data_IF_636862098213
#
_entry.id   IF_636862098213
#
_cell.length_a   1.000
_cell.length_b   1.000
_cell.length_c   1.000
_cell.angle_alpha   90.00
_cell.angle_beta   90.00
_cell.angle_gamma   90.00
#
_symmetry.space_group_name_H-M   'P 1'
#
loop_
_entity.id
_entity.type
_entity.pdbx_description
1 polymer ?
#
# COMPACT_ATOMS: atom_id res chain seq x y z
N UNK A 1 7.24 -15.67 24.16
CA UNK A 1 7.30 -14.32 24.67
C UNK A 1 5.32 -14.25 25.40
N UNK A 2 5.66 -12.96 26.19
CA UNK A 2 4.38 -13.27 27.01
C UNK A 2 3.22 -12.40 26.10
N UNK A 3 1.73 -13.03 25.88
CA UNK A 3 0.84 -12.34 24.78
C UNK A 3 0.06 -11.29 26.10
N UNK A 4 0.35 -9.93 25.48
CA UNK A 4 -0.35 -8.70 25.77
C UNK A 4 -2.00 -8.41 25.28
N UNK A 5 -2.42 -7.76 25.59
CA UNK A 5 -4.13 -6.91 24.88
C UNK A 5 -3.51 -5.84 24.38
N UNK A 6 -4.36 -5.29 23.31
CA UNK A 6 -4.12 -4.23 23.19
C UNK A 6 -4.14 -2.91 23.97
N UNK A 7 -4.84 -2.94 25.39
CA UNK A 7 -5.12 -2.19 26.31
C UNK A 7 -3.60 -1.89 27.16
N UNK A 8 -2.70 -3.61 26.82
CA UNK A 8 -1.40 -3.18 27.23
C UNK A 8 -0.56 -2.29 26.57
N UNK A 9 -0.61 -2.34 25.28
CA UNK A 9 0.28 -1.67 24.13
C UNK A 9 -0.38 0.17 24.48
N UNK A 10 -1.78 0.14 24.63
CA UNK A 10 -2.25 1.91 24.37
C UNK A 10 -1.50 2.25 26.29
N UNK A 11 -1.59 1.63 27.14
CA UNK A 11 -0.84 2.37 28.60
C UNK A 11 0.34 2.05 28.21
N UNK A 12 1.47 1.30 27.28
CA UNK A 12 2.68 1.46 27.06
C UNK A 12 3.19 2.91 26.19
N UNK A 13 2.11 3.14 25.35
CA UNK A 13 2.14 4.16 24.40
C UNK A 13 1.76 5.61 25.67
N UNK A 14 0.91 5.68 26.32
CA UNK A 14 0.78 6.62 27.38
C UNK A 14 1.54 6.50 28.24
N UNK A 15 2.31 5.94 28.72
CA UNK A 15 3.46 5.90 29.77
C UNK A 15 5.11 6.60 29.16
N UNK A 16 5.01 6.48 27.75
CA UNK A 16 6.31 6.82 27.10
C UNK A 16 5.79 8.22 26.35
N UNK A 17 5.67 9.37 26.70
CA UNK A 17 5.18 10.35 26.12
C UNK A 17 6.33 11.35 25.13
N UNK A 18 7.64 10.47 25.44
CA UNK A 18 8.54 10.95 24.75
C UNK A 18 9.07 10.12 23.57
N UNK A 19 8.17 9.36 23.61
CA UNK A 19 8.95 8.15 22.12
C UNK A 19 7.76 8.16 21.02
N UNK A 20 8.05 8.03 19.75
CA UNK A 20 7.32 7.93 19.05
C UNK A 20 6.62 6.92 18.49
N UNK A 21 5.16 6.12 18.38
CA UNK A 21 4.57 5.30 17.93
C UNK A 21 4.28 5.22 16.66
N UNK A 22 4.51 4.38 16.18
CA UNK A 22 4.20 4.27 14.21
C UNK A 22 3.40 3.22 14.28
N UNK A 23 2.68 2.81 13.24
CA UNK A 23 1.82 1.97 12.66
C UNK A 23 1.79 1.05 11.61
N UNK A 24 2.06 0.13 11.59
CA UNK A 24 2.39 -0.68 10.02
C UNK A 24 1.05 -1.56 9.87
N UNK A 25 -0.07 -1.34 8.96
CA UNK A 25 -0.96 -1.80 8.72
C UNK A 25 -0.65 -2.79 7.50
N UNK A 26 -1.52 -4.05 7.46
CA UNK A 26 -0.93 -5.27 6.89
C UNK A 26 -2.73 -5.65 6.23
N UNK A 27 -2.80 -6.15 4.93
CA UNK A 27 -3.80 -6.99 4.25
C UNK A 27 -5.14 -7.75 4.98
N UNK A 28 -4.64 -7.57 6.53
CA UNK A 28 -5.61 -8.12 7.27
C UNK A 28 -6.48 -6.84 8.20
N UNK A 29 -6.07 -5.84 8.27
CA UNK A 29 -6.25 -4.48 8.31
C UNK A 29 -7.93 -4.51 7.50
N UNK A 30 -7.99 -4.88 5.96
CA UNK A 30 -9.13 -4.80 5.00
C UNK A 30 -9.65 -5.68 5.46
N UNK A 31 -9.35 -7.47 5.60
CA UNK A 31 -9.58 -8.29 6.10
C UNK A 31 -10.56 -8.06 7.40
N UNK A 32 -10.33 -7.40 8.12
CA UNK A 32 -10.88 -7.21 9.34
C UNK A 32 -11.76 -6.57 9.23
N UNK A 33 -12.70 -5.24 8.21
CA UNK A 33 -13.18 -5.12 8.10
C UNK A 33 -14.48 -6.04 7.12
N UNK A 34 -14.06 -6.78 6.41
CA UNK A 34 -15.00 -7.49 5.34
C UNK A 34 -13.75 -8.44 5.08
N UNK A 35 -14.04 -9.64 5.03
CA UNK A 35 -12.99 -10.79 4.27
C UNK A 35 -13.82 -11.59 3.54
N UNK A 36 -15.14 -11.00 2.64
CA UNK A 36 -15.81 -11.56 1.72
C UNK A 36 -15.56 -10.77 0.78
N UNK A 37 -14.75 -9.49 1.13
CA UNK A 37 -14.26 -8.70 -0.41
C UNK A 37 -12.31 -8.35 -0.14
N UNK A 38 -11.79 -8.07 0.71
CA UNK A 38 -11.08 -8.34 0.63
C UNK A 38 -10.30 -9.51 1.03
N UNK A 39 -9.31 -10.10 0.24
CA UNK A 39 -8.47 -11.25 -0.12
C UNK A 39 -7.05 -10.82 0.22
N UNK A 40 -6.83 -11.88 1.08
CA UNK A 40 -4.80 -11.64 1.07
C UNK A 40 -3.86 -11.46 -0.41
N UNK A 41 -4.07 -12.74 -1.16
CA UNK A 41 -3.79 -12.69 -2.83
C UNK A 41 -4.82 -12.60 -3.35
N UNK A 42 -6.40 -12.06 -3.61
CA UNK A 42 -7.33 -11.86 -4.77
C UNK A 42 -6.95 -11.45 -5.92
N UNK A 43 -5.83 -10.83 -6.04
CA UNK A 43 -5.52 -10.29 -7.23
C UNK A 43 -4.02 -11.04 -8.13
N UNK A 44 -3.30 -11.90 -6.69
CA UNK A 44 -2.82 -12.73 -7.08
C UNK A 44 -3.09 -14.61 -7.50
N UNK A 45 -4.30 -14.73 -6.76
CA UNK A 45 -4.95 -15.89 -7.22
C UNK A 45 -5.38 -15.98 -8.17
N UNK A 46 -5.90 -14.54 -8.51
CA UNK A 46 -6.47 -14.07 -9.67
C UNK A 46 -6.01 -14.12 -11.22
N UNK A 47 -4.33 -13.42 -10.70
CA UNK A 47 -3.30 -14.10 -11.71
C UNK A 47 -2.91 -15.67 -12.31
N UNK A 48 -3.01 -16.51 -11.06
CA UNK A 48 -2.37 -17.90 -10.90
C UNK A 48 -3.52 -18.67 -11.15
N UNK A 49 -5.34 -18.35 -11.48
CA UNK A 49 -6.44 -18.83 -11.75
C UNK A 49 -6.65 -18.24 -13.57
N UNK A 50 -5.51 -17.93 -13.62
CA UNK A 50 -6.10 -17.31 -15.20
C UNK A 50 -6.07 -18.54 -16.30
N UNK A 51 -7.11 -19.50 -16.23
CA UNK A 51 -7.13 -19.86 -17.18
C UNK A 51 -7.11 -19.78 -19.03
N UNK A 52 -5.97 -19.13 -19.35
CA UNK A 52 -5.32 -19.09 -20.50
C UNK A 52 -4.05 -19.84 -20.61
N UNK A 53 -3.98 -20.66 -22.14
CA UNK A 53 -2.76 -20.89 -22.13
C UNK A 53 -2.01 -19.65 -22.88
N UNK A 54 -2.59 -18.98 -23.35
CA UNK A 54 -1.69 -17.84 -24.42
C UNK A 54 -1.45 -16.64 -23.24
N UNK A 55 -1.96 -16.57 -22.36
CA UNK A 55 -1.43 -15.34 -21.00
C UNK A 55 -0.07 -16.42 -20.12
N UNK A 56 -0.79 -17.72 -19.85
CA UNK A 56 -0.41 -18.40 -18.73
C UNK A 56 1.78 -18.37 -19.35
N UNK A 57 1.31 -18.48 -21.31
CA UNK A 57 2.88 -18.90 -21.43
C UNK A 57 3.49 -17.33 -21.19
N UNK A 58 2.91 -16.21 -21.57
CA UNK A 58 3.22 -14.81 -21.68
C UNK A 58 4.12 -14.79 -20.31
N UNK A 59 2.87 -14.68 -19.17
CA UNK A 59 3.05 -14.98 -17.47
C UNK A 59 4.44 -15.73 -17.11
N UNK A 60 4.50 -17.02 -17.90
CA UNK A 60 5.36 -17.69 -17.37
C UNK A 60 7.02 -17.24 -17.85
N UNK A 61 7.03 -16.46 -19.10
CA UNK A 61 8.52 -16.04 -19.58
C UNK A 61 8.70 -15.07 -18.97
N UNK A 62 7.76 -14.13 -18.39
CA UNK A 62 7.87 -12.95 -17.73
C UNK A 62 8.25 -13.27 -16.05
N UNK A 63 9.55 -13.10 -15.89
CA UNK A 63 9.60 -13.35 -14.53
C UNK A 63 9.57 -12.56 -13.17
N UNK A 64 8.27 -11.32 -13.37
CA UNK A 64 7.93 -10.42 -12.67
C UNK A 64 6.82 -10.59 -12.58
N UNK A 65 5.83 -10.25 -11.27
CA UNK A 65 4.56 -10.47 -10.77
C UNK A 65 4.54 -8.81 -10.70
N UNK A 66 4.97 -7.88 -11.47
CA UNK A 66 5.00 -6.44 -11.69
C UNK A 66 4.07 -6.52 -12.58
N UNK A 67 2.63 -6.11 -12.31
CA UNK A 67 1.32 -5.65 -13.53
C UNK A 67 2.05 -4.47 -14.40
N UNK A 68 2.54 -3.81 -14.20
CA UNK A 68 3.12 -2.33 -14.78
C UNK A 68 3.85 -2.95 -15.66
N UNK A 69 5.12 -3.57 -15.23
CA UNK A 69 6.02 -3.66 -15.96
C UNK A 69 5.55 -4.93 -16.93
N UNK A 70 4.74 -5.93 -16.30
CA UNK A 70 4.00 -6.72 -17.58
C UNK A 70 3.62 -5.86 -19.02
N UNK A 71 2.89 -5.10 -18.50
CA UNK A 71 1.87 -4.28 -19.71
C UNK A 71 3.09 -3.58 -20.40
N UNK A 72 4.01 -2.97 -19.54
CA UNK A 72 5.14 -2.15 -20.33
C UNK A 72 6.30 -3.21 -21.58
N UNK A 73 5.87 -4.21 -21.25
CA UNK A 73 6.85 -4.98 -21.98
C UNK A 73 6.31 -5.68 -23.11
N UNK A 74 4.56 -6.42 -22.73
CA UNK A 74 3.72 -6.44 -24.39
C UNK A 74 3.64 -5.25 -24.38
N UNK A 75 3.14 -4.01 -24.50
CA UNK A 75 3.01 -2.32 -25.42
C UNK A 75 4.61 -2.28 -25.83
N UNK A 76 5.80 -2.72 -25.62
CA UNK A 76 6.90 -2.41 -25.99
C UNK A 76 7.38 -3.58 -26.93
N UNK A 77 6.77 -4.60 -26.87
CA UNK A 77 6.49 -6.04 -27.59
C UNK A 77 5.65 -5.57 -29.27
N UNK A 78 4.91 -5.11 -28.90
CA UNK A 78 3.86 -4.83 -29.85
C UNK A 78 4.74 -3.74 -30.60
N UNK A 79 4.93 -3.06 -30.53
CA UNK A 79 5.71 -1.68 -30.97
C UNK A 79 6.79 -2.15 -31.88
N UNK A 80 7.89 -2.86 -31.07
CA UNK A 80 8.91 -3.71 -31.93
C UNK A 80 8.15 -4.45 -33.09
N UNK A 81 7.45 -4.82 -32.80
CA UNK A 81 6.72 -5.84 -33.75
C UNK A 81 6.25 -5.50 -35.26
N UNK A 82 5.67 -4.43 -34.62
CA UNK A 82 4.90 -3.49 -35.81
C UNK A 82 6.51 -2.40 -36.37
N UNK A 83 7.13 -2.12 -36.14
CA UNK A 83 8.30 -1.50 -36.62
C UNK A 83 9.65 -2.33 -37.11
N UNK A 84 9.51 -3.49 -36.84
CA UNK A 84 10.51 -4.70 -37.80
C UNK A 84 9.34 -5.91 -38.95
N UNK A 85 8.36 -5.10 -39.14
CA UNK A 85 7.02 -5.58 -40.16
C UNK A 85 6.96 -7.24 -39.42
N UNK A 86 7.13 -7.60 -37.97
CA UNK A 86 7.25 -8.95 -37.57
C UNK A 86 5.83 -9.88 -37.86
N UNK A 87 5.06 -9.46 -38.87
CA UNK A 87 4.07 -10.01 -38.95
C UNK A 87 2.85 -9.72 -38.36
N UNK A 88 1.29 -9.00 -39.33
CA UNK A 88 0.35 -8.48 -38.08
C UNK A 88 -0.70 -10.20 -37.35
N UNK A 89 -0.20 -11.54 -38.15
CA UNK A 89 -0.67 -12.04 -37.05
C UNK A 89 -0.07 -12.11 -35.61
N UNK A 90 1.77 -12.23 -35.23
CA UNK A 90 2.14 -12.10 -33.99
C UNK A 90 1.39 -10.78 -33.44
N UNK A 91 1.60 -9.29 -34.43
CA UNK A 91 0.91 -8.15 -33.39
C UNK A 91 -0.64 -8.58 -32.56
N UNK A 92 -1.46 -8.96 -33.87
CA UNK A 92 -3.02 -9.35 -33.00
C UNK A 92 -2.94 -10.37 -31.91
N UNK A 93 -1.67 -11.06 -31.90
CA UNK A 93 -1.71 -12.36 -30.26
C UNK A 93 -1.25 -11.35 -29.48
N UNK A 94 -0.14 -10.34 -29.23
CA UNK A 94 0.24 -10.14 -28.45
C UNK A 94 -0.57 -8.86 -27.97
N UNK A 95 -1.90 -7.90 -28.83
CA UNK A 95 -2.55 -6.91 -28.58
C UNK A 95 -3.38 -7.57 -27.95
N UNK A 96 -3.84 -8.61 -28.37
CA UNK A 96 -5.04 -9.67 -27.81
C UNK A 96 -4.57 -10.00 -26.36
N UNK A 97 -3.18 -10.23 -26.18
CA UNK A 97 -3.03 -10.31 -24.71
C UNK A 97 -3.05 -9.58 -23.92
N UNK A 98 -2.23 -8.45 -24.34
CA UNK A 98 -2.60 -6.88 -23.56
C UNK A 98 -4.14 -7.28 -23.09
N UNK A 99 -5.00 -6.78 -24.57
CA UNK A 99 -6.12 -6.33 -23.63
C UNK A 99 -6.46 -7.62 -22.93
N UNK A 100 -6.71 -8.48 -22.85
CA UNK A 100 -7.31 -9.72 -21.99
C UNK A 100 -6.64 -9.24 -21.02
N UNK A 101 -5.50 -9.75 -20.90
CA UNK A 101 -4.60 -9.13 -19.11
C UNK A 101 -5.00 -7.82 -18.49
N UNK A 102 -5.45 -6.65 -19.14
CA UNK A 102 -5.58 -5.52 -18.90
C UNK A 102 -7.49 -5.62 -18.18
N UNK A 103 -8.39 -6.35 -19.35
CA UNK A 103 -9.85 -6.61 -18.92
C UNK A 103 -9.64 -7.35 -17.39
N UNK A 104 -8.99 -8.47 -17.92
CA UNK A 104 -8.53 -9.45 -16.20
C UNK A 104 -8.16 -8.24 -14.80
N UNK A 105 -7.56 -7.88 -15.11
CA UNK A 105 -7.11 -6.77 -13.64
C UNK A 105 -8.47 -5.95 -13.68
N UNK A 106 -8.94 -5.17 -14.42
CA UNK A 106 -9.93 -4.43 -14.26
C UNK A 106 -10.83 -5.12 -13.86
N UNK A 107 -11.43 -6.37 -14.04
CA UNK A 107 -12.56 -6.99 -13.20
C UNK A 107 -12.00 -7.23 -11.72
N UNK A 108 -10.90 -8.09 -11.73
CA UNK A 108 -10.79 -7.83 -10.42
C UNK A 108 -10.52 -6.83 -9.62
N UNK A 109 -10.04 -5.92 -9.71
CA UNK A 109 -9.87 -4.38 -8.91
C UNK A 109 -11.33 -3.97 -8.77
N UNK A 110 -12.37 -4.43 -9.38
CA UNK A 110 -13.92 -3.68 -9.81
C UNK A 110 -14.75 -4.80 -8.49
N UNK A 111 -14.48 -6.10 -8.89
CA UNK A 111 -15.10 -7.02 -8.03
C UNK A 111 -14.68 -7.11 -6.29
N UNK A 112 -13.42 -6.87 -6.04
CA UNK A 112 -13.05 -6.70 -4.52
C UNK A 112 -12.72 -5.28 -4.14
N UNK A 113 -13.33 -4.28 -4.54
CA UNK A 113 -13.56 -3.40 -3.90
C UNK A 113 -14.42 -2.49 -4.07
N UNK A 114 -15.58 -2.22 -2.99
CA UNK A 114 -16.27 -1.09 -2.65
C UNK A 114 -16.71 -0.87 -3.95
N UNK A 115 -17.61 -0.15 -4.69
CA UNK A 115 -18.15 1.04 -5.40
C UNK A 115 -17.67 2.24 -5.10
N UNK A 116 -17.99 2.37 -3.86
CA UNK A 116 -17.62 3.97 -3.17
C UNK A 116 -17.88 4.01 -1.45
N UNK A 117 -16.49 5.13 -0.96
CA UNK A 117 -16.57 4.96 0.41
C UNK A 117 -17.47 5.44 1.20
N UNK A 118 -18.53 5.48 0.65
CA UNK A 118 -20.01 5.35 1.93
C UNK A 118 -20.50 4.55 2.02
N UNK A 119 -19.93 3.35 1.71
CA UNK A 119 -20.22 1.80 2.06
C UNK A 119 -19.98 1.25 3.05
N UNK A 120 -19.01 1.83 3.97
CA UNK A 120 -18.42 2.41 5.16
C UNK A 120 -19.55 3.02 6.24
N UNK A 121 -19.78 2.35 7.14
CA UNK A 121 -20.72 3.16 7.88
C UNK A 121 -20.18 4.21 8.69
N UNK A 122 -21.27 5.12 8.76
CA UNK A 122 -20.54 6.37 9.68
C UNK A 122 -19.23 5.77 11.04
N UNK A 123 -20.11 5.39 11.78
CA UNK A 123 -19.91 4.79 13.07
C UNK A 123 -18.80 4.03 13.24
N UNK A 124 -18.43 2.75 11.85
CA UNK A 124 -17.33 1.73 11.97
C UNK A 124 -16.06 2.84 11.13
N UNK A 125 -16.65 4.19 10.28
CA UNK A 125 -15.78 4.89 9.46
C UNK A 125 -14.85 5.89 10.39
N UNK A 126 -15.72 6.11 11.64
CA UNK A 126 -15.24 6.94 13.21
C UNK A 126 -14.71 6.33 14.18
N UNK A 127 -14.95 4.75 14.58
CA UNK A 127 -14.03 3.99 15.02
C UNK A 127 -12.70 3.89 14.41
N UNK A 128 -12.32 3.39 13.42
CA UNK A 128 -11.04 3.45 12.57
C UNK A 128 -10.78 4.61 12.66
N UNK A 129 -11.06 5.49 12.13
CA UNK A 129 -10.36 7.12 12.75
C UNK A 129 -9.97 7.68 14.04
N UNK A 130 -10.31 7.04 14.75
CA UNK A 130 -9.91 7.33 16.41
C UNK A 130 -8.66 5.98 16.55
N UNK A 131 -8.57 4.96 16.13
CA UNK A 131 -7.30 4.09 15.69
C UNK A 131 -6.54 4.50 15.28
N UNK A 132 -6.43 5.55 14.18
CA UNK A 132 -5.32 5.74 13.52
C UNK A 132 -5.06 6.66 14.35
N UNK A 133 -5.78 7.54 14.81
CA UNK A 133 -5.26 8.94 15.53
C UNK A 133 -4.81 9.06 16.66
N UNK A 134 -4.60 7.60 17.74
CA UNK A 134 -3.52 7.20 18.55
C UNK A 134 -2.03 7.09 18.04
N UNK A 135 -1.74 7.15 16.55
CA UNK A 135 -0.48 7.08 16.09
C UNK A 135 -0.04 8.32 15.74
N UNK A 136 -0.83 9.07 14.85
CA UNK A 136 -0.79 10.51 13.96
C UNK A 136 -0.74 11.42 14.96
N UNK A 137 -2.25 11.59 15.88
CA UNK A 137 -1.93 12.55 16.59
C UNK A 137 -0.88 12.78 17.80
N UNK A 138 0.13 11.87 17.56
CA UNK A 138 1.47 12.05 18.46
C UNK A 138 2.66 12.21 17.70
N UNK A 139 2.36 12.54 16.59
CA UNK A 139 3.44 12.61 15.75
C UNK A 139 4.30 11.43 15.06
N UNK A 140 3.46 10.17 15.51
CA UNK A 140 3.73 9.14 14.82
C UNK A 140 3.37 8.70 12.83
N UNK A 141 3.77 7.97 12.42
CA UNK A 141 3.78 7.78 11.41
C UNK A 141 2.81 6.47 10.61
N UNK A 142 2.09 6.13 9.56
CA UNK A 142 1.24 4.86 9.61
C UNK A 142 1.64 4.23 7.86
N UNK A 143 2.51 3.15 8.53
CA UNK A 143 2.64 2.66 7.11
C UNK A 143 1.34 1.56 6.57
N UNK A 144 1.36 1.48 5.01
CA UNK A 144 0.61 0.58 4.78
C UNK A 144 0.99 -0.39 3.82
N UNK A 145 0.87 -1.61 3.88
CA UNK A 145 1.22 -2.55 2.79
C UNK A 145 0.29 -2.84 2.03
N UNK A 146 -1.43 -2.37 2.34
CA UNK A 146 -2.05 -2.67 1.55
C UNK A 146 -2.57 -1.77 0.42
N UNK A 147 -2.81 -2.29 -0.89
CA UNK A 147 -3.07 -1.89 -2.14
C UNK A 147 -4.57 -1.19 -2.24
N UNK A 148 -5.60 -1.78 -1.33
CA UNK A 148 -7.16 -1.32 -1.70
C UNK A 148 -7.35 0.28 -1.01
N UNK A 149 -8.56 0.26 -1.28
CA UNK A 149 -8.81 1.80 -1.14
C UNK A 149 -9.03 2.34 0.48
N UNK A 150 -9.32 1.05 1.50
CA UNK A 150 -9.85 1.50 2.48
C UNK A 150 -9.15 2.21 3.65
N UNK A 151 -8.10 2.16 3.22
CA UNK A 151 -7.54 3.09 4.14
C UNK A 151 -7.32 4.52 4.00
N UNK A 152 -7.65 4.78 2.07
CA UNK A 152 -7.38 6.40 1.78
C UNK A 152 -8.44 6.81 2.32
N UNK A 153 -9.81 6.13 1.87
CA UNK A 153 -11.41 6.09 2.19
C UNK A 153 -11.66 6.57 3.68
N UNK A 154 -10.89 6.05 4.57
CA UNK A 154 -11.07 6.57 5.78
C UNK A 154 -10.37 7.91 6.99
N UNK A 155 -8.95 7.94 5.77
CA UNK A 155 -8.34 9.06 6.33
C UNK A 155 -9.19 10.55 5.22
N UNK A 156 -9.52 10.15 4.29
CA UNK A 156 -10.63 11.41 3.68
C UNK A 156 -11.72 11.48 4.14
N UNK A 157 -12.62 10.86 4.45
CA UNK A 157 -13.93 10.92 5.04
C UNK A 157 -14.25 11.52 6.54
N UNK A 158 -13.02 10.92 7.09
CA UNK A 158 -12.86 11.80 8.49
C UNK A 158 -11.81 12.73 8.85
N UNK A 159 -12.02 13.59 9.18
CA UNK A 159 -11.47 15.10 9.51
C UNK A 159 -10.26 14.43 10.57
N UNK A 160 -9.80 13.41 10.62
CA UNK A 160 -8.37 12.42 11.50
C UNK A 160 -7.13 13.47 11.06
N UNK A 161 -7.08 14.61 12.09
CA UNK A 161 -5.80 15.12 12.18
C UNK A 161 -4.83 15.31 11.36
N UNK A 162 -4.47 15.56 10.45
CA UNK A 162 -3.62 16.29 9.73
C UNK A 162 -2.34 15.57 8.86
N UNK A 163 -3.41 14.53 7.88
CA UNK A 163 -3.03 12.90 7.57
C UNK A 163 -2.51 13.93 6.32
N UNK A 164 -1.25 13.40 5.98
CA UNK A 164 -1.05 13.76 4.95
C UNK A 164 -0.06 12.66 3.82
N UNK A 165 -0.52 12.24 2.22
CA UNK A 165 0.89 11.21 2.04
C UNK A 165 1.78 11.75 1.18
N UNK A 166 1.66 12.99 0.97
CA UNK A 166 3.35 13.90 0.48
C UNK A 166 2.59 14.35 -1.16
N UNK A 167 1.51 14.12 -0.80
CA UNK A 167 0.45 14.36 -2.69
C UNK A 167 0.04 16.08 -2.58
N UNK A 168 0.11 17.01 -3.42
CA UNK A 168 0.15 17.88 -3.25
C UNK A 168 -0.26 18.32 -5.15
N UNK A 169 -1.29 19.89 -5.32
CA UNK A 169 -1.71 20.00 -6.57
C UNK A 169 -0.70 21.28 -6.62
N UNK A 170 -0.14 21.77 -7.72
CA UNK A 170 0.62 23.27 -8.61
C UNK A 170 -0.83 23.40 -9.33
N UNK A 171 -0.56 25.20 -9.01
CA UNK A 171 -1.54 26.35 -9.78
C UNK A 171 -0.30 25.94 -11.11
N UNK A 172 -1.28 25.68 -11.96
CA UNK A 172 -1.06 25.62 -13.31
C UNK A 172 -0.79 27.33 -13.98
N UNK A 173 -1.49 28.17 -13.95
CA UNK A 173 -1.41 29.65 -14.18
C UNK A 173 -0.52 30.23 -13.09
N UNK A 174 0.46 30.74 -13.05
CA UNK A 174 1.26 31.85 -12.14
C UNK A 174 1.57 32.94 -12.81
N UNK A 175 0.51 33.55 -13.21
CA UNK A 175 0.73 35.23 -14.00
C UNK A 175 0.19 35.87 -12.55
N UNK A 176 0.88 36.80 -12.52
CA UNK A 176 0.46 37.91 -11.30
C UNK A 176 -0.75 39.05 -11.95
N UNK A 177 -1.80 38.69 -10.89
CA UNK A 177 -3.34 39.23 -11.18
C UNK A 177 -4.16 38.47 -11.38
N UNK A 178 -4.07 36.89 -11.42
CA UNK A 178 -5.20 35.88 -11.01
C UNK A 178 -5.66 36.15 -9.71
N UNK A 179 -7.36 35.83 -9.82
CA UNK A 179 -7.84 36.18 -8.76
C UNK A 179 -7.78 34.25 -7.90
N UNK A 180 -7.89 34.19 -6.83
CA UNK A 180 -8.08 32.82 -6.28
C UNK A 180 -9.02 31.87 -6.62
N UNK A 181 -9.92 32.47 -7.33
CA UNK A 181 -11.12 31.50 -7.79
C UNK A 181 -10.85 31.23 -8.99
N UNK A 182 -9.28 31.88 -9.48
CA UNK A 182 -9.10 31.37 -11.50
C UNK A 182 -8.06 30.94 -11.09
N UNK A 183 -7.69 30.21 -10.22
CA UNK A 183 -6.26 29.45 -10.22
C UNK A 183 -6.84 28.42 -10.70
N UNK A 184 -6.18 27.54 -11.85
CA UNK A 184 -6.25 26.30 -12.26
C UNK A 184 -5.03 25.19 -11.55
N UNK A 185 -5.69 24.19 -10.90
CA UNK A 185 -4.70 23.87 -10.78
C UNK A 185 -4.37 22.16 -11.13
N UNK A 186 -3.16 21.77 -11.24
CA UNK A 186 -2.42 20.79 -12.00
C UNK A 186 -3.04 19.22 -11.00
N UNK A 187 -3.31 17.96 -11.47
CA UNK A 187 -3.43 16.51 -10.81
C UNK A 187 -2.29 16.67 -9.52
N UNK A 188 -2.86 15.10 -8.46
CA UNK A 188 -2.16 15.41 -7.58
C UNK A 188 -0.67 14.99 -7.95
N UNK A 189 0.53 15.44 -7.55
CA UNK A 189 2.02 15.10 -7.85
C UNK A 189 2.09 14.72 -6.07
N UNK A 190 3.32 13.31 -6.62
CA UNK A 190 3.90 13.32 -4.68
C UNK A 190 5.31 14.12 -4.94
N UNK A 191 5.32 14.60 -3.89
CA UNK A 191 6.21 15.81 -3.49
C UNK A 191 6.06 17.17 -2.75
N UNK A 192 5.19 17.41 -3.18
CA UNK A 192 4.83 19.10 -2.56
C UNK A 192 4.31 18.56 -1.06
N UNK A 193 3.72 17.95 -0.84
CA UNK A 193 3.89 17.87 0.80
C UNK A 193 4.59 16.35 2.01
N UNK A 194 6.03 16.13 1.08
CA UNK A 194 6.64 15.39 1.53
C UNK A 194 7.29 15.69 2.93
N UNK A 195 7.62 16.62 2.91
CA UNK A 195 8.21 17.33 4.24
C UNK A 195 7.25 16.66 5.51
N UNK A 196 6.05 16.81 5.35
CA UNK A 196 5.09 16.87 6.27
C UNK A 196 4.16 15.69 6.39
N UNK A 197 4.99 14.67 4.96
CA UNK A 197 3.75 13.30 4.65
C UNK A 197 4.12 12.32 6.51
N UNK A 198 2.98 11.97 6.58
CA UNK A 198 2.83 10.71 7.59
C UNK A 198 1.66 9.86 7.43
N UNK A 199 1.51 9.65 6.25
CA UNK A 199 0.93 8.14 5.72
C UNK A 199 1.79 7.75 4.33
N UNK A 200 1.90 6.38 4.40
CA UNK A 200 3.49 5.76 3.44
C UNK A 200 2.66 4.89 3.12
N UNK A 201 2.86 4.38 1.71
CA UNK A 201 1.85 3.27 0.91
C UNK A 201 3.32 2.19 0.60
N UNK A 202 3.93 1.40 1.64
CA UNK A 202 5.15 1.04 0.85
C UNK A 202 4.92 0.05 -0.12
N UNK A 203 3.38 -0.40 -0.26
CA UNK A 203 3.51 -1.44 -1.52
C UNK A 203 2.49 -0.89 -2.39
N UNK A 204 2.59 0.38 -2.01
CA UNK A 204 1.92 1.55 -3.35
C UNK A 204 0.34 1.24 -3.01
N UNK A 205 -0.41 1.67 -3.43
CA UNK A 205 -2.01 2.02 -3.35
C UNK A 205 -2.66 2.31 -5.22
N UNK A 206 -3.90 1.31 -5.36
CA UNK A 206 -4.66 1.77 -6.30
C UNK A 206 -4.83 2.81 -6.78
N UNK A 207 -5.00 4.12 -5.93
CA UNK A 207 -5.25 5.56 -6.43
C UNK A 207 -3.71 5.90 -7.09
N UNK A 208 -2.44 5.68 -6.96
CA UNK A 208 -1.29 5.66 -7.85
C UNK A 208 -0.91 5.51 -9.07
N UNK A 209 -0.44 6.54 -9.19
CA UNK A 209 0.11 5.97 -10.85
C UNK A 209 1.48 6.64 -11.53
N UNK A 210 2.61 5.65 -11.66
CA UNK A 210 3.40 6.29 -12.55
C UNK A 210 3.23 7.01 -13.91
N UNK A 211 3.65 8.41 -13.72
CA UNK A 211 3.75 9.14 -15.50
C UNK A 211 5.40 9.06 -15.77
N UNK A 212 6.06 8.56 -15.24
CA UNK A 212 7.80 8.50 -15.60
C UNK A 212 8.40 9.10 -15.18
N UNK A 213 7.98 10.44 -14.76
CA UNK A 213 8.98 11.68 -14.78
C UNK A 213 7.77 11.81 -12.89
N UNK A 214 6.76 12.00 -13.01
CA UNK A 214 5.68 12.26 -11.70
C UNK A 214 4.74 11.00 -11.28
N UNK A 215 4.87 11.25 -9.41
CA UNK A 215 4.09 9.80 -9.15
C UNK A 215 2.75 10.97 -8.91
N UNK A 216 1.68 10.49 -9.33
CA UNK A 216 0.13 10.66 -10.15
C UNK A 216 -0.84 10.56 -8.60
N UNK A 217 -1.77 10.68 -8.06
CA UNK A 217 -3.14 10.34 -6.73
C UNK A 217 -4.40 10.79 -7.68
N UNK A 218 -4.96 9.68 -8.12
CA UNK A 218 -6.35 10.09 -8.09
C UNK A 218 -7.22 10.29 -7.30
N UNK A 219 -7.76 10.95 -7.05
CA UNK A 219 -8.73 11.20 -6.31
C UNK A 219 -10.22 11.38 -6.61
N UNK A 220 -11.27 11.25 -5.67
CA UNK A 220 -12.47 11.43 -5.31
C UNK A 220 -12.92 13.19 -5.69
N UNK A 221 -13.38 13.31 -6.72
CA UNK A 221 -13.98 14.82 -7.25
C UNK A 221 -15.49 14.50 -7.23
N UNK A 222 -16.37 15.63 -7.85
CA UNK A 222 -17.62 15.48 -8.03
C UNK A 222 -18.46 15.19 -9.35
N UNK A 223 -17.10 14.98 -10.61
CA UNK A 223 -17.54 14.14 -11.64
C UNK A 223 -17.54 12.45 -11.80
N UNK A 224 -16.98 11.87 -11.02
CA UNK A 224 -16.77 10.32 -11.32
C UNK A 224 -16.27 9.41 -10.00
N UNK A 225 -16.44 8.69 -10.01
CA UNK A 225 -15.63 7.59 -8.83
C UNK A 225 -14.74 7.53 -9.21
N UNK A 226 -13.78 6.97 -7.89
CA UNK A 226 -12.77 7.06 -7.75
C UNK A 226 -11.89 5.84 -8.70
N UNK A 227 -12.83 4.83 -8.84
CA UNK A 227 -12.86 3.49 -9.14
C UNK A 227 -12.96 3.55 -10.89
N UNK A 228 -14.33 4.11 -10.98
CA UNK A 228 -14.35 4.93 -12.16
C UNK A 228 -12.84 5.39 -13.16
N UNK A 229 -12.47 6.23 -12.38
CA UNK A 229 -11.20 6.98 -13.01
C UNK A 229 -9.95 6.56 -13.09
N UNK A 230 -10.20 5.54 -12.07
CA UNK A 230 -9.13 4.06 -12.33
C UNK A 230 -8.60 3.01 -13.23
N UNK A 231 -10.24 3.09 -13.32
CA UNK A 231 -10.60 2.18 -14.94
C UNK A 231 -10.19 2.84 -16.00
N UNK A 232 -10.58 4.20 -16.32
CA UNK A 232 -10.18 5.28 -17.07
C UNK A 232 -8.97 5.38 -17.36
N UNK A 233 -8.48 5.51 -16.50
CA UNK A 233 -6.72 5.42 -16.51
C UNK A 233 -5.96 3.94 -16.92
N UNK A 234 -6.36 3.00 -16.87
CA UNK A 234 -6.09 1.45 -17.05
C UNK A 234 -6.50 1.55 -18.46
N UNK A 235 -7.44 1.68 -19.20
CA UNK A 235 -8.17 1.69 -20.21
C UNK A 235 -6.90 2.27 -21.07
N UNK A 236 -6.30 3.59 -20.66
CA UNK A 236 -5.52 5.18 -21.71
C UNK A 236 -3.62 4.04 -21.45
N UNK A 237 -3.66 2.72 -20.86
CA UNK A 237 -2.68 1.74 -20.44
C UNK A 237 -2.05 2.80 -19.68
N UNK A 238 -2.32 3.65 -18.51
CA UNK A 238 -1.89 3.64 -17.44
C UNK A 238 -2.43 2.99 -15.83
N UNK A 239 -1.33 2.44 -15.13
CA UNK A 239 -1.53 1.24 -14.57
C UNK A 239 -1.23 1.93 -12.97
N UNK A 240 -2.06 1.09 -12.15
CA UNK A 240 -1.60 1.42 -10.59
C UNK A 240 -0.16 0.94 -9.89
N UNK A 241 0.37 1.92 -9.85
CA UNK A 241 1.57 1.29 -8.39
C UNK A 241 1.21 0.63 -7.00
N UNK A 242 1.30 -0.65 -7.75
CA UNK A 242 1.28 -1.79 -6.58
C UNK A 242 2.31 -3.24 -6.72
N UNK A 243 2.67 -3.42 -5.00
CA UNK A 243 3.54 -4.87 -5.01
C UNK A 243 2.67 -6.04 -4.60
N UNK A 244 2.23 -6.48 -5.10
CA UNK A 244 1.61 -7.56 -5.06
C UNK A 244 2.39 -9.02 -4.72
N UNK A 245 2.54 -9.76 -5.90
CA UNK A 245 2.75 -11.02 -5.65
C UNK A 245 4.52 -10.75 -6.04
N UNK A 246 4.96 -11.93 -5.44
CA UNK A 246 6.82 -12.35 -5.78
C UNK A 246 7.28 -12.71 -4.45
N UNK A 247 8.51 -13.40 -4.78
CA UNK A 247 9.72 -13.30 -3.28
C UNK A 247 9.73 -11.93 -2.94
N UNK A 248 10.26 -12.08 -1.49
CA UNK A 248 10.84 -10.77 -0.88
C UNK A 248 11.79 -10.07 -1.69
N UNK A 249 12.65 -10.57 -2.50
CA UNK A 249 13.47 -10.08 -3.81
C UNK A 249 12.62 -9.07 -4.63
N UNK A 250 12.03 -9.42 -5.36
CA UNK A 250 11.09 -9.05 -6.29
C UNK A 250 10.43 -8.25 -6.29
N UNK A 251 9.80 -8.21 -4.79
CA UNK A 251 9.11 -6.46 -4.08
C UNK A 251 10.38 -5.71 -3.56
N UNK A 252 11.22 -6.14 -3.06
CA UNK A 252 12.39 -5.11 -2.55
C UNK A 252 12.64 -4.43 -4.30
N UNK A 253 12.80 -5.47 -5.20
CA UNK A 253 13.01 -4.73 -6.75
C UNK A 253 12.35 -3.57 -7.14
N UNK A 254 10.86 -4.11 -7.38
CA UNK A 254 10.13 -3.05 -7.58
C UNK A 254 10.30 -1.92 -6.32
N UNK A 255 9.79 -1.74 -5.43
CA UNK A 255 10.22 -1.47 -4.47
C UNK A 255 11.04 0.00 -4.86
N UNK A 256 12.08 -0.67 -4.81
CA UNK A 256 13.70 0.46 -5.23
C UNK A 256 13.74 1.16 -6.56
N UNK A 257 12.87 0.33 -7.61
CA UNK A 257 12.63 1.09 -9.11
C UNK A 257 11.45 2.26 -9.13
N UNK A 258 10.98 2.38 -7.71
CA UNK A 258 9.92 3.46 -7.74
C UNK A 258 9.92 4.38 -6.71
N UNK A 259 10.38 5.81 -7.27
CA UNK A 259 10.60 6.50 -6.68
C UNK A 259 9.81 7.08 -5.14
N UNK A 260 8.45 6.99 -4.94
CA UNK A 260 8.04 6.85 -4.59
C UNK A 260 7.33 5.99 -3.10
N UNK A 261 7.60 4.69 -4.04
CA UNK A 261 7.72 3.28 -2.78
C UNK A 261 8.85 3.23 -2.19
N UNK A 262 10.30 3.65 -2.96
CA UNK A 262 11.32 3.56 -2.23
C UNK A 262 11.29 5.04 -1.29
N UNK A 263 11.29 5.83 -1.36
CA UNK A 263 10.63 6.78 0.36
C UNK A 263 10.08 5.99 0.89
N UNK A 264 8.96 5.51 0.88
CA UNK A 264 8.20 5.07 1.38
C UNK A 264 9.21 3.98 2.65
N UNK A 265 9.60 3.00 2.06
CA UNK A 265 10.62 2.20 2.11
C UNK A 265 11.45 2.52 3.73
N UNK A 266 11.99 3.56 2.81
CA UNK A 266 13.51 4.19 3.54
C UNK A 266 12.71 5.32 4.51
N UNK A 267 11.63 5.78 4.72
CA UNK A 267 11.50 6.56 5.53
C UNK A 267 10.81 5.19 6.82
N UNK A 268 10.35 4.03 6.96
CA UNK A 268 10.07 2.69 7.31
C UNK A 268 11.36 1.89 7.95
N UNK A 269 12.29 2.38 6.95
CA UNK A 269 13.81 1.66 7.33
C UNK A 269 14.85 3.33 8.26
N UNK A 270 14.27 4.36 8.78
CA UNK A 270 14.57 5.34 9.68
C UNK A 270 13.78 5.84 10.73
N UNK A 271 12.65 4.95 11.15
CA UNK A 271 11.90 5.32 11.92
C UNK A 271 12.41 5.18 13.38
N UNK A 272 11.97 5.78 14.86
CA UNK A 272 12.34 5.71 15.86
C UNK A 272 11.59 5.01 16.84
N UNK A 273 11.64 5.19 17.68
CA UNK A 273 11.01 4.65 18.75
C UNK A 273 10.01 3.34 18.88
N UNK A 274 9.06 3.10 18.88
CA UNK A 274 8.07 2.30 18.62
C UNK A 274 7.24 2.01 17.23
N UNK A 275 6.93 0.65 16.43
CA UNK A 275 6.32 0.21 15.80
C UNK A 275 5.51 -0.90 16.22
N UNK A 276 3.91 -0.42 15.84
CA UNK A 276 2.81 -1.32 15.94
C UNK A 276 2.37 -2.07 14.57
N UNK A 277 2.07 -3.33 14.59
CA UNK A 277 2.13 -3.90 13.43
C UNK A 277 0.36 -4.34 13.55
N UNK A 278 -1.03 -3.97 12.57
CA UNK A 278 -1.74 -4.47 12.94
C UNK A 278 -2.54 -5.15 11.27
N UNK A 279 -2.58 -6.42 11.27
CA UNK A 279 -2.89 -6.87 10.08
C UNK A 279 -1.86 -7.20 9.56
N UNK A 280 -0.86 -7.39 9.68
CA UNK A 280 0.82 -8.17 9.01
C UNK A 280 1.36 -8.82 9.86
N UNK A 281 1.52 -10.35 8.87
CA UNK A 281 1.80 -11.27 10.19
C UNK A 281 3.42 -11.81 9.61
N UNK A 282 4.10 -10.82 8.98
CA UNK A 282 5.51 -11.05 8.40
C UNK A 282 5.61 -12.58 7.81
N UNK A 283 5.15 -12.80 6.07
CA UNK A 283 5.24 -14.19 5.69
C UNK A 283 6.02 -14.25 5.16
N UNK A 284 7.01 -15.28 4.52
CA UNK A 284 7.70 -15.60 3.77
C UNK A 284 7.85 -14.72 3.01
N UNK A 285 7.28 -14.15 2.19
CA UNK A 285 7.53 -12.75 0.85
C UNK A 285 7.47 -11.56 1.81
N UNK A 286 7.09 -11.69 3.03
CA UNK A 286 7.83 -10.02 3.43
C UNK A 286 9.15 -10.13 4.16
N UNK A 287 9.98 -10.47 4.09
CA UNK A 287 11.18 -10.54 4.36
C UNK A 287 12.28 -9.18 4.61
N UNK A 288 11.73 -8.13 3.17
CA UNK A 288 11.82 -6.88 3.30
C UNK A 288 11.70 -6.35 3.88
N UNK A 289 10.39 -6.23 5.08
CA UNK A 289 10.16 -5.72 6.16
C UNK A 289 10.47 -5.67 6.80
N UNK A 290 11.42 -6.95 7.58
CA UNK A 290 11.80 -7.46 8.42
C UNK A 290 13.26 -6.62 8.56
N UNK A 291 13.59 -6.56 7.09
CA UNK A 291 15.17 -5.69 7.05
C UNK A 291 15.14 -4.31 7.31
N UNK A 292 13.80 -3.46 7.06
CA UNK A 292 13.59 -2.43 6.95
C UNK A 292 13.71 -2.26 8.41
N UNK A 293 12.73 -3.29 9.44
CA UNK A 293 12.51 -2.62 10.85
C UNK A 293 14.12 -3.30 11.52
N UNK A 294 14.36 -3.85 10.72
CA UNK A 294 16.30 -3.78 11.47
C UNK A 294 17.23 -3.57 11.11
N UNK A 295 17.19 -2.11 9.84
CA UNK A 295 17.85 -1.20 9.35
C UNK A 295 17.08 0.40 10.70
N UNK A 296 16.36 0.40 10.97
CA UNK A 296 15.23 1.32 11.98
C UNK A 296 16.13 0.89 13.13
N UNK A 297 16.57 -0.62 13.48
CA UNK A 297 16.89 -0.31 14.66
C UNK A 297 18.62 -0.94 14.86
N UNK A 298 18.91 -0.03 13.67
CA UNK A 298 20.45 0.20 13.70
C UNK A 298 21.21 -1.77 13.63
N UNK A 299 20.16 -2.41 13.16
CA UNK A 299 20.59 -3.57 13.17
C UNK A 299 21.40 -4.49 14.77
N UNK A 300 20.50 -4.00 15.11
CA UNK A 300 20.88 -4.30 16.84
C UNK A 300 21.88 -3.51 17.72
N UNK A 301 22.53 -2.48 17.29
CA UNK A 301 24.11 -1.89 17.53
C UNK A 301 23.46 -0.53 18.58
N UNK A 302 23.98 -0.78 19.73
CA UNK A 302 23.44 0.70 20.40
C UNK A 302 24.29 2.29 20.28
N UNK A 303 23.47 2.22 19.20
CA UNK A 303 23.64 3.61 18.24
C UNK A 303 21.92 4.55 18.60
N UNK A 304 21.80 5.26 18.76
CA UNK A 304 20.85 5.70 19.07
C UNK A 304 20.87 7.35 18.06
N UNK A 305 19.53 7.81 17.54
CA UNK A 305 17.91 7.48 18.05
C UNK A 305 17.57 6.33 17.23
N UNK A 306 17.15 5.66 17.18
CA UNK A 306 16.95 3.73 16.50
C UNK A 306 15.29 3.60 17.28
N UNK A 307 14.56 2.60 16.25
CA UNK A 307 13.76 1.81 17.28
C UNK A 307 14.16 1.13 18.06
N UNK A 308 13.09 0.85 19.38
CA UNK A 308 13.28 0.06 20.03
C UNK A 308 12.72 -1.14 20.37
N UNK A 309 11.70 -0.41 20.16
CA UNK A 309 10.51 -2.06 20.29
C UNK A 309 9.87 -2.26 19.01
N UNK A 310 8.84 -3.12 19.01
CA UNK A 310 7.76 -4.14 17.57
C UNK A 310 7.26 -4.31 18.37
N UNK A 311 5.54 -4.22 18.32
CA UNK A 311 4.88 -5.04 18.65
C UNK A 311 3.89 -5.03 17.49
N UNK A 312 3.70 -6.72 17.97
CA UNK A 312 3.26 -7.58 16.59
C UNK A 312 1.95 -8.12 17.10
N UNK A 313 0.82 -8.06 16.33
CA UNK A 313 -0.40 -8.22 16.71
C UNK A 313 -0.68 -9.74 16.16
N UNK A 314 -1.13 -10.34 16.61
CA UNK A 314 -1.52 -12.48 16.55
C UNK A 314 -3.21 -12.10 16.50
N UNK A 315 -3.06 -13.02 15.38
CA UNK A 315 -4.88 -13.44 15.77
C UNK A 315 -5.30 -14.83 15.88
N UNK A 316 -3.82 -15.65 16.20
CA UNK A 316 -4.30 -17.15 16.34
C UNK A 316 -3.39 -17.89 17.01
N UNK A 317 -3.50 -18.84 17.58
CA UNK A 317 -1.90 -19.63 18.14
C UNK A 317 -1.03 -19.82 17.10
N UNK A 318 -1.12 -20.27 15.93
CA UNK A 318 -0.50 -20.81 14.87
C UNK A 318 0.16 -19.01 14.43
N UNK A 319 -0.57 -17.86 14.37
CA UNK A 319 0.09 -16.35 14.28
C UNK A 319 1.10 -16.16 15.33
N UNK A 320 0.69 -16.56 16.36
CA UNK A 320 1.98 -16.61 17.40
C UNK A 320 3.10 -17.42 17.74
N UNK A 321 2.82 -18.79 16.78
CA UNK A 321 4.00 -19.85 16.89
C UNK A 321 5.32 -19.81 16.08
N UNK A 322 4.41 -18.75 14.64
CA UNK A 322 4.92 -18.21 13.57
C UNK A 322 6.07 -17.06 14.01
N UNK A 323 5.54 -16.22 14.56
CA UNK A 323 6.36 -14.93 15.43
C UNK A 323 6.94 -15.67 16.44
N UNK A 324 6.84 -16.75 17.21
CA UNK A 324 8.10 -17.10 18.12
C UNK A 324 9.07 -17.74 17.18
N UNK A 325 9.24 -18.17 16.54
CA UNK A 325 9.65 -19.19 14.83
C UNK A 325 10.45 -18.05 14.64
N UNK A 326 10.18 -16.91 14.32
CA UNK A 326 11.42 -16.08 12.77
C UNK A 326 11.41 -14.91 14.40
N UNK A 327 11.17 -15.14 15.87
CA UNK A 327 11.65 -13.25 16.89
C UNK A 327 13.28 -13.53 15.98
N UNK A 328 13.97 -14.31 16.26
CA UNK A 328 15.38 -14.39 16.33
C UNK A 328 15.56 -13.53 14.76
N UNK A 329 14.84 -13.14 13.88
CA UNK A 329 15.45 -12.65 12.52
C UNK A 329 15.52 -11.07 12.79
N UNK A 330 14.20 -10.52 13.69
CA UNK A 330 14.43 -9.44 14.13
C UNK A 330 15.60 -8.69 15.45
N UNK A 331 16.38 -7.73 15.03
CA UNK A 331 17.35 -7.34 16.10
C UNK A 331 16.75 -5.65 16.82
N UNK A 332 15.35 -5.71 17.00
CA UNK A 332 14.94 -5.16 17.64
C UNK A 332 13.92 -5.73 18.93
N UNK A 333 13.79 -5.51 20.10
CA UNK A 333 13.13 -5.96 21.45
C UNK A 333 11.08 -6.57 20.27
N UNK A 334 10.83 -8.12 19.98
CA UNK A 334 9.68 -7.88 20.03
C UNK A 334 8.78 -8.05 20.83
N UNK A 335 7.45 -7.61 20.90
CA UNK A 335 6.03 -8.08 21.82
C UNK A 335 5.45 -8.05 21.19
N UNK A 336 4.48 -9.21 21.75
CA UNK A 336 3.18 -9.85 20.80
C UNK A 336 1.62 -9.48 21.99
N UNK A 337 0.70 -8.90 20.76
CA UNK A 337 -0.78 -8.62 21.61
C UNK A 337 -1.68 -9.53 21.09
N UNK A 338 -2.71 -9.56 21.58
CA UNK A 338 -3.82 -10.38 20.67
C UNK A 338 -5.04 -9.21 20.00
N UNK A 339 -4.45 -9.16 18.66
CA UNK A 339 -5.07 -8.32 17.87
C UNK A 339 -6.59 -8.37 17.84
N UNK A 340 -7.26 -9.48 18.62
CA UNK A 340 -8.87 -9.77 18.80
C UNK A 340 -8.77 -8.24 19.34
N UNK A 341 -8.31 -8.22 20.21
CA UNK A 341 -8.74 -7.42 21.65
C UNK A 341 -8.78 -5.72 21.04
N UNK A 342 -8.08 -5.13 19.62
CA UNK A 342 -8.76 -3.97 18.92
C UNK A 342 -9.67 -4.05 18.21
N UNK A 343 -10.83 -2.76 18.52
CA UNK A 343 -12.08 -2.95 18.26
C UNK A 343 -11.55 -1.87 17.01
N UNK A 344 -10.93 -2.29 16.24
CA UNK A 344 -10.77 -0.94 14.91
C UNK A 344 -11.92 -0.46 14.27
N UNK A 345 -13.23 -1.23 13.98
CA UNK A 345 -14.10 -0.77 13.85
C UNK A 345 -15.70 -0.83 14.29
N UNK A 346 -14.98 -0.60 15.53
CA UNK A 346 -16.54 -0.25 16.36
C UNK A 346 -17.52 -1.14 16.46
N UNK A 347 -17.24 -2.49 16.71
CA UNK A 347 -18.23 -3.35 16.24
C UNK A 347 -18.42 -4.60 17.51
N UNK A 348 -17.66 -4.17 18.86
CA UNK A 348 -17.43 -4.92 20.02
C UNK A 348 -18.44 -4.63 21.14
#
# INVERSE_FOLDING_TARGET
MKLESFDDVLASINKNTGREFHLLLGNGFSMAYDPEIFSYNALHDFIENLEDDELSKILAVIETKNFELIMQQLDNLSALVEAFEGGEPLKKKIDAASEKLKNSLLEAVQALHPEHVFKVPEEESNACSKFLNIFIGRGGKIFSTNYDLLLYWILMRNGVVNHTDGFGRDAENYEPGIAPEDIEWSELFWGRNKKDQNVFYIHGALPFFDSGVEIIKEEYDYSAYLLEKISERMEKGEYPIFVTAGSGEEKLSHIMHNHYLSYCYDNLSEITGSLVTFGFNFGIYDEHIIEAINRAAKNGRKEFPKLLSVYIGVYSDQDRKHIENIESKFKVKVRIFDAKTIDVWGRN
#
